data_IF_235410053850
#
_entry.id   IF_235410053850
#
_cell.length_a   1.000
_cell.length_b   1.000
_cell.length_c   1.000
_cell.angle_alpha   90.00
_cell.angle_beta   90.00
_cell.angle_gamma   90.00
#
_symmetry.space_group_name_H-M   'P 1'
#
loop_
_entity.id
_entity.type
_entity.pdbx_description
1 polymer ?
#
# COMPACT_ATOMS: atom_id res chain seq x y z
N UNK A 1 -17.00 36.85 -21.63
CA UNK A 1 -17.39 35.55 -21.56
C UNK A 1 -16.69 34.91 -20.33
N UNK A 2 -17.14 34.60 -18.81
CA UNK A 2 -15.91 33.64 -18.06
C UNK A 2 -16.98 32.96 -17.27
N UNK A 3 -16.49 32.00 -16.81
CA UNK A 3 -17.40 31.08 -16.38
C UNK A 3 -18.29 29.30 -16.73
N UNK A 4 -17.30 28.45 -17.11
CA UNK A 4 -17.96 27.08 -17.26
C UNK A 4 -17.23 26.22 -17.01
N UNK A 5 -16.34 26.72 -16.09
CA UNK A 5 -15.62 24.95 -15.14
C UNK A 5 -15.43 25.18 -13.51
N UNK A 6 -16.59 25.82 -12.77
CA UNK A 6 -16.89 25.36 -11.24
C UNK A 6 -17.80 24.55 -11.07
N UNK A 7 -16.72 23.23 -11.03
CA UNK A 7 -17.26 22.21 -10.64
C UNK A 7 -17.38 22.39 -9.11
N UNK A 8 -18.56 21.92 -8.63
CA UNK A 8 -18.68 21.37 -7.47
C UNK A 8 -17.32 20.83 -6.56
N UNK A 9 -16.97 21.22 -5.37
CA UNK A 9 -16.14 20.30 -4.90
C UNK A 9 -16.39 19.17 -4.25
N UNK A 10 -15.97 17.82 -4.42
CA UNK A 10 -16.65 16.33 -4.54
C UNK A 10 -16.90 16.64 -2.88
N UNK A 11 -17.50 16.23 -2.47
CA UNK A 11 -17.93 16.15 -0.75
C UNK A 11 -16.52 15.43 -0.05
N UNK A 12 -16.14 15.58 0.49
CA UNK A 12 -15.24 15.08 1.36
C UNK A 12 -15.66 13.74 2.53
N UNK A 13 -15.45 12.63 1.73
CA UNK A 13 -16.05 11.42 2.28
C UNK A 13 -14.79 11.12 3.23
N UNK A 14 -15.71 11.53 4.67
CA UNK A 14 -14.60 11.30 5.70
C UNK A 14 -15.66 9.94 6.36
N UNK A 15 -15.49 9.28 5.72
CA UNK A 15 -15.72 8.07 6.42
C UNK A 15 -14.86 7.31 7.08
N UNK A 16 -14.14 7.69 7.96
CA UNK A 16 -13.17 6.97 8.97
C UNK A 16 -14.08 5.63 9.55
N UNK A 17 -14.42 4.76 8.86
CA UNK A 17 -14.82 3.60 9.34
C UNK A 17 -13.98 2.54 10.64
N UNK A 18 -14.07 2.82 11.57
CA UNK A 18 -13.44 2.14 12.29
C UNK A 18 -13.98 1.24 13.03
N UNK A 19 -13.96 0.26 12.21
CA UNK A 19 -14.54 -1.06 12.49
C UNK A 19 -13.76 -1.82 14.00
N UNK A 20 -14.28 -1.02 15.05
CA UNK A 20 -14.11 -1.70 16.33
C UNK A 20 -15.07 -2.96 15.63
N UNK A 21 -14.65 -4.40 16.14
CA UNK A 21 -15.35 -5.49 16.26
C UNK A 21 -15.32 -5.45 17.41
N UNK A 22 -15.97 -4.82 18.11
CA UNK A 22 -16.08 -5.30 19.42
C UNK A 22 -17.56 -6.05 19.46
N UNK A 23 -17.55 -7.07 20.39
CA UNK A 23 -18.37 -8.51 19.63
C UNK A 23 -19.84 -7.59 20.76
N UNK A 24 -20.72 -7.37 20.30
CA UNK A 24 -21.85 -6.73 20.43
C UNK A 24 -22.04 -7.50 21.86
N UNK A 25 -22.11 -6.51 23.01
CA UNK A 25 -22.70 -6.64 24.50
C UNK A 25 -23.41 -7.89 24.56
N UNK A 26 -24.55 -7.97 23.68
CA UNK A 26 -25.65 -8.89 23.76
C UNK A 26 -24.63 -10.47 23.31
N UNK A 27 -23.76 -10.61 22.93
CA UNK A 27 -22.86 -11.60 22.80
C UNK A 27 -22.41 -12.16 24.18
N UNK A 28 -21.84 -11.24 24.28
CA UNK A 28 -20.90 -11.39 25.86
C UNK A 28 -21.67 -12.24 26.96
N UNK A 29 -22.88 -11.00 27.00
CA UNK A 29 -24.03 -11.75 27.92
C UNK A 29 -24.38 -12.57 27.93
N UNK A 30 -25.29 -13.11 26.49
CA UNK A 30 -25.41 -14.06 26.48
C UNK A 30 -24.67 -15.52 26.70
N UNK A 31 -23.58 -15.55 25.67
CA UNK A 31 -22.28 -16.57 26.59
C UNK A 31 -22.19 -16.69 28.22
N UNK A 32 -22.47 -15.70 29.01
CA UNK A 32 -22.39 -15.72 30.80
C UNK A 32 -23.93 -15.91 31.05
N UNK A 33 -24.56 -15.77 30.54
CA UNK A 33 -26.20 -16.70 31.06
C UNK A 33 -26.63 -17.90 30.76
N UNK A 34 -25.86 -18.46 29.28
CA UNK A 34 -25.42 -20.05 29.26
C UNK A 34 -25.00 -20.53 30.12
N UNK A 35 -23.53 -19.95 30.12
CA UNK A 35 -22.26 -20.53 31.17
C UNK A 35 -23.29 -20.64 32.44
N UNK A 36 -23.98 -19.37 33.30
CA UNK A 36 -24.73 -19.31 34.43
C UNK A 36 -26.02 -19.87 34.71
N UNK A 37 -26.89 -20.47 33.75
CA UNK A 37 -28.03 -21.44 33.27
C UNK A 37 -27.55 -22.66 33.43
N UNK A 38 -26.11 -23.25 32.93
CA UNK A 38 -25.75 -24.38 33.00
C UNK A 38 -24.98 -24.61 34.50
N UNK A 39 -24.63 -23.48 34.86
CA UNK A 39 -23.95 -23.89 36.45
C UNK A 39 -25.28 -23.99 37.51
N UNK A 40 -26.32 -23.66 37.14
CA UNK A 40 -27.50 -23.66 38.06
C UNK A 40 -28.52 -24.72 37.62
N UNK A 41 -28.67 -25.37 36.46
CA UNK A 41 -29.31 -26.61 36.31
C UNK A 41 -28.34 -27.69 36.43
N UNK A 42 -27.23 -27.38 36.79
CA UNK A 42 -25.43 -28.96 37.39
C UNK A 42 -26.11 -28.72 39.08
N UNK A 43 -26.47 -27.89 39.43
CA UNK A 43 -26.27 -27.69 40.84
C UNK A 43 -27.91 -28.26 41.62
N UNK A 44 -28.78 -28.61 40.83
CA UNK A 44 -29.96 -28.55 40.85
C UNK A 44 -30.63 -30.09 39.86
N UNK A 45 -29.58 -30.64 39.07
CA UNK A 45 -29.90 -32.08 38.93
C UNK A 45 -29.48 -33.04 38.95
N UNK A 46 -28.18 -33.30 39.99
CA UNK A 46 -27.06 -34.00 39.92
C UNK A 46 -26.21 -34.76 38.70
N UNK A 47 -25.99 -33.59 37.40
CA UNK A 47 -25.39 -33.97 36.90
C UNK A 47 -24.22 -32.82 37.04
N UNK A 48 -22.61 -33.57 36.80
CA UNK A 48 -21.43 -33.26 36.89
C UNK A 48 -20.99 -31.87 36.44
N UNK A 49 -20.51 -31.19 36.98
CA UNK A 49 -20.30 -29.33 36.99
C UNK A 49 -19.68 -29.50 35.72
N UNK A 50 -19.31 -28.28 35.07
CA UNK A 50 -18.53 -28.00 34.10
C UNK A 50 -16.85 -28.27 34.51
N UNK A 51 -16.37 -28.79 33.68
CA UNK A 51 -14.83 -29.14 34.20
C UNK A 51 -13.98 -27.71 34.15
N UNK A 52 -12.98 -28.22 34.63
CA UNK A 52 -11.90 -26.47 35.37
C UNK A 52 -11.83 -26.22 34.20
N UNK A 53 -11.25 -27.08 32.78
CA UNK A 53 -10.86 -27.27 31.33
C UNK A 53 -12.10 -26.27 30.56
N UNK A 54 -13.03 -26.99 30.97
CA UNK A 54 -14.65 -26.20 29.94
C UNK A 54 -14.31 -24.55 30.74
N UNK A 55 -14.19 -24.72 31.58
CA UNK A 55 -14.46 -23.20 32.65
C UNK A 55 -13.07 -22.28 32.15
N UNK A 56 -12.43 -22.84 31.82
CA UNK A 56 -10.89 -21.85 31.59
C UNK A 56 -11.48 -21.99 29.69
N UNK A 57 -11.83 -22.91 29.02
CA UNK A 57 -11.93 -22.34 27.60
C UNK A 57 -13.07 -21.27 27.58
N UNK A 58 -14.12 -21.07 28.52
CA UNK A 58 -15.33 -20.34 27.95
C UNK A 58 -14.36 -18.57 28.47
N UNK A 59 -13.63 -18.66 29.46
CA UNK A 59 -12.89 -17.79 30.24
C UNK A 59 -11.73 -17.11 28.67
N UNK A 60 -11.48 -18.32 27.76
CA UNK A 60 -10.42 -17.60 26.87
C UNK A 60 -11.38 -17.61 25.79
N UNK A 61 -12.38 -17.57 25.75
CA UNK A 61 -13.03 -17.33 24.30
C UNK A 61 -13.10 -16.25 23.59
N UNK A 62 -13.67 -15.33 24.09
CA UNK A 62 -13.30 -13.63 24.36
C UNK A 62 -12.33 -13.06 23.61
N UNK A 63 -11.04 -13.57 24.17
CA UNK A 63 -10.02 -13.40 23.71
C UNK A 63 -9.19 -13.71 22.20
N UNK A 64 -9.68 -15.56 22.47
CA UNK A 64 -9.33 -16.03 21.35
C UNK A 64 -10.16 -15.58 20.16
N UNK A 65 -11.40 -15.23 20.16
CA UNK A 65 -11.97 -14.49 19.19
C UNK A 65 -11.43 -13.20 18.67
N UNK A 66 -10.92 -12.69 18.93
CA UNK A 66 -10.02 -11.04 18.89
C UNK A 66 -8.60 -11.28 18.39
N UNK A 67 -7.80 -12.85 18.35
CA UNK A 67 -6.35 -12.88 18.81
C UNK A 67 -5.88 -12.28 17.34
N UNK A 68 -6.75 -12.10 16.31
CA UNK A 68 -6.24 -12.41 14.72
C UNK A 68 -6.63 -10.66 14.42
N UNK A 69 -7.12 -9.26 15.44
CA UNK A 69 -7.81 -8.41 15.26
C UNK A 69 -6.76 -7.35 14.80
N UNK A 70 -5.85 -7.74 15.57
CA UNK A 70 -4.38 -6.93 15.38
C UNK A 70 -3.99 -6.86 14.25
N UNK A 71 -3.63 -8.06 13.56
CA UNK A 71 -3.46 -8.69 12.02
C UNK A 71 -4.14 -8.28 11.02
N UNK A 72 -5.20 -8.20 11.62
CA UNK A 72 -6.46 -7.86 10.74
C UNK A 72 -6.22 -5.76 10.83
N UNK A 73 -6.73 -5.55 11.56
CA UNK A 73 -6.27 -4.22 11.25
C UNK A 73 -4.96 -3.52 10.63
N UNK A 74 -3.85 -4.14 11.31
CA UNK A 74 -2.25 -3.70 10.40
C UNK A 74 -2.79 -3.89 8.89
N UNK A 75 -3.30 -4.94 8.30
CA UNK A 75 -3.91 -5.28 7.34
C UNK A 75 -4.62 -4.27 6.54
N UNK A 76 -5.71 -3.98 6.77
CA UNK A 76 -6.62 -2.96 6.45
C UNK A 76 -6.14 -1.68 6.28
N UNK A 77 -4.97 -1.24 7.09
CA UNK A 77 -4.21 -0.12 6.98
C UNK A 77 -3.57 -0.34 5.59
N UNK A 78 -2.98 -1.12 5.89
CA UNK A 78 -2.02 -1.23 4.27
C UNK A 78 -2.75 -1.31 3.32
N UNK A 79 -3.60 -1.86 3.21
CA UNK A 79 -4.69 -2.00 1.93
C UNK A 79 -5.76 -0.92 1.84
N UNK A 80 -5.82 0.04 2.85
CA UNK A 80 -6.08 1.17 2.71
C UNK A 80 -5.28 2.16 2.16
N UNK A 81 -4.22 2.27 2.36
CA UNK A 81 -3.14 3.42 2.39
C UNK A 81 -2.71 2.87 0.85
N UNK A 82 -2.81 2.03 0.27
CA UNK A 82 -1.65 1.25 -0.68
C UNK A 82 -3.24 1.51 -1.82
N UNK A 83 -4.52 1.41 -1.51
CA UNK A 83 -6.16 1.87 -2.41
C UNK A 83 -6.15 3.08 -2.58
N UNK A 84 -5.91 4.20 -1.64
CA UNK A 84 -6.13 5.63 -0.94
C UNK A 84 -5.12 6.18 -2.15
N UNK A 85 -3.82 5.29 -2.64
CA UNK A 85 -2.40 6.03 -3.23
C UNK A 85 -2.54 5.61 -4.60
N UNK A 86 -2.25 6.61 -5.49
CA UNK A 86 -2.68 6.42 -7.30
C UNK A 86 -0.40 6.97 -7.57
N UNK A 87 -0.51 5.92 -8.16
CA UNK A 87 0.72 6.35 -8.81
C UNK A 87 1.56 7.23 -9.02
N UNK A 88 0.58 8.35 -9.86
CA UNK A 88 0.77 9.72 -10.03
C UNK A 88 1.26 10.48 -9.13
N UNK A 89 0.66 10.42 -7.75
CA UNK A 89 0.34 10.98 -6.49
C UNK A 89 1.92 10.70 -5.90
N UNK A 90 2.20 9.81 -5.86
CA UNK A 90 3.48 9.39 -4.87
C UNK A 90 5.02 9.03 -6.33
N UNK A 91 4.87 9.68 -7.86
CA UNK A 91 5.85 9.49 -8.23
C UNK A 91 6.83 10.35 -8.20
N UNK A 92 6.70 11.56 -7.92
CA UNK A 92 7.66 12.49 -7.30
C UNK A 92 8.18 12.40 -6.31
N UNK A 93 8.01 11.53 -5.34
CA UNK A 93 9.01 11.25 -4.27
C UNK A 93 9.97 9.82 -4.90
N UNK A 94 9.84 9.40 -5.67
CA UNK A 94 10.13 8.69 -6.43
C UNK A 94 11.33 9.20 -7.30
N UNK A 95 11.01 10.45 -7.85
CA UNK A 95 11.83 11.62 -9.14
C UNK A 95 13.41 11.44 -8.65
N UNK A 96 14.08 11.30 -9.55
CA UNK A 96 15.86 11.26 -9.07
C UNK A 96 16.01 13.31 -8.98
N UNK A 97 16.32 13.38 -7.68
CA UNK A 97 16.41 15.14 -7.89
C UNK A 97 17.34 15.46 -8.51
N UNK A 98 17.89 14.53 -9.09
CA UNK A 98 19.81 15.11 -10.05
C UNK A 98 18.83 14.89 -11.36
N UNK A 99 18.02 14.87 -11.32
CA UNK A 99 17.37 14.52 -13.28
C UNK A 99 17.42 16.05 -13.90
N UNK A 100 16.40 16.59 -13.42
CA UNK A 100 16.78 18.16 -13.24
C UNK A 100 18.32 18.72 -13.84
N UNK A 101 18.85 18.39 -12.87
CA UNK A 101 20.70 19.19 -13.05
C UNK A 101 21.09 18.48 -14.28
N UNK A 102 21.32 17.43 -14.64
CA UNK A 102 21.69 16.44 -15.92
C UNK A 102 20.90 17.82 -17.46
N UNK A 103 19.55 17.73 -17.31
CA UNK A 103 18.91 18.29 -18.29
C UNK A 103 19.32 19.43 -18.40
N UNK A 104 19.95 20.56 -16.94
CA UNK A 104 20.48 21.76 -17.36
C UNK A 104 22.01 21.84 -18.24
N UNK A 105 22.77 20.53 -16.98
CA UNK A 105 23.83 20.32 -17.94
C UNK A 105 24.09 19.60 -19.36
N UNK A 106 23.29 19.18 -19.93
CA UNK A 106 23.11 18.84 -21.41
C UNK A 106 22.78 20.18 -21.88
N UNK A 107 22.01 20.87 -21.85
CA UNK A 107 21.48 22.16 -21.90
C UNK A 107 23.00 22.92 -22.44
N UNK A 108 24.04 23.25 -21.58
CA UNK A 108 24.98 23.91 -21.28
C UNK A 108 26.46 23.26 -21.81
N UNK A 109 26.17 21.75 -22.17
CA UNK A 109 27.35 21.46 -22.81
C UNK A 109 27.17 22.01 -24.38
N UNK A 110 25.35 21.79 -24.76
CA UNK A 110 25.36 21.74 -25.90
C UNK A 110 25.56 23.45 -26.36
N UNK A 111 25.65 24.22 -25.55
CA UNK A 111 25.63 26.01 -25.98
C UNK A 111 27.21 26.05 -26.02
N UNK A 112 27.82 24.58 -24.83
CA UNK A 112 29.42 24.96 -25.34
C UNK A 112 29.80 24.74 -26.61
N UNK A 113 29.51 23.15 -26.87
CA UNK A 113 29.71 22.69 -28.69
C UNK A 113 29.28 23.71 -29.43
N UNK A 114 28.38 24.13 -29.47
CA UNK A 114 27.99 25.60 -30.66
C UNK A 114 28.42 26.75 -30.71
N UNK A 115 29.53 26.60 -29.43
CA UNK A 115 30.32 27.91 -29.52
C UNK A 115 31.82 27.50 -29.69
N UNK A 116 32.30 26.48 -29.54
CA UNK A 116 33.48 26.34 -29.57
C UNK A 116 33.89 25.80 -30.94
N UNK A 117 32.82 24.48 -31.36
CA UNK A 117 33.00 23.72 -32.28
C UNK A 117 32.13 24.04 -33.95
N UNK A 118 30.75 24.10 -33.58
CA UNK A 118 29.65 24.34 -34.68
C UNK A 118 30.03 25.66 -35.32
N UNK A 119 30.15 26.94 -34.52
CA UNK A 119 30.22 28.20 -35.40
C UNK A 119 31.35 28.31 -35.75
N UNK A 120 32.55 28.32 -35.49
CA UNK A 120 33.95 27.81 -36.03
C UNK A 120 33.61 27.51 -37.16
N UNK A 121 33.43 26.11 -37.07
CA UNK A 121 33.58 25.10 -38.36
C UNK A 121 32.86 25.42 -39.93
N UNK A 122 31.67 26.29 -39.18
CA UNK A 122 30.61 26.33 -40.44
C UNK A 122 31.33 27.85 -40.70
N UNK A 123 31.77 28.94 -40.05
CA UNK A 123 32.92 30.19 -40.19
C UNK A 123 33.79 29.69 -41.39
N UNK A 124 34.62 28.53 -40.64
CA UNK A 124 35.51 28.34 -41.73
C UNK A 124 35.12 27.50 -42.68
N UNK A 125 34.13 27.24 -43.05
CA UNK A 125 33.56 26.53 -44.20
C UNK A 125 32.76 27.46 -45.49
N UNK A 126 32.52 28.37 -44.72
CA UNK A 126 32.23 29.73 -45.24
C UNK A 126 33.05 30.40 -46.00
N UNK A 127 34.18 30.69 -45.20
CA UNK A 127 35.32 31.59 -45.77
C UNK A 127 36.25 30.63 -46.73
N UNK A 128 36.59 29.47 -46.53
CA UNK A 128 36.99 28.58 -47.40
C UNK A 128 35.93 28.59 -48.85
N UNK A 129 34.41 28.28 -48.84
CA UNK A 129 33.56 28.36 -50.43
C UNK A 129 33.36 30.22 -50.30
N UNK A 130 34.06 30.80 -49.81
CA UNK A 130 34.28 32.13 -50.54
C UNK A 130 32.81 32.57 -50.42
N UNK A 131 32.01 32.02 -49.49
CA UNK A 131 30.68 32.34 -49.16
C UNK A 131 30.40 33.22 -47.58
N UNK A 132 31.76 33.37 -47.26
CA UNK A 132 31.58 34.48 -46.08
C UNK A 132 30.47 35.52 -46.07
N UNK A 133 29.62 35.76 -45.08
CA UNK A 133 28.62 36.90 -45.05
C UNK A 133 27.21 36.65 -45.86
N UNK A 134 27.40 35.34 -46.36
CA UNK A 134 26.24 35.66 -47.35
C UNK A 134 24.82 35.03 -47.10
N UNK A 135 23.73 35.41 -47.26
CA UNK A 135 22.51 35.04 -46.68
C UNK A 135 22.21 33.61 -46.99
N UNK A 136 23.12 33.03 -47.74
CA UNK A 136 23.16 31.24 -47.57
C UNK A 136 24.17 30.59 -46.60
N UNK A 137 25.03 31.16 -46.21
CA UNK A 137 25.49 31.03 -44.69
C UNK A 137 24.81 31.21 -43.68
N UNK A 138 23.75 32.40 -43.49
CA UNK A 138 23.15 32.83 -42.40
C UNK A 138 21.68 31.55 -42.41
N UNK A 139 21.75 31.06 -43.69
CA UNK A 139 20.29 29.95 -43.68
C UNK A 139 21.05 28.68 -43.11
N UNK A 140 22.27 28.16 -43.64
CA UNK A 140 22.69 27.02 -42.82
C UNK A 140 22.63 26.98 -41.55
N UNK A 141 23.84 28.15 -40.94
CA UNK A 141 23.79 28.33 -39.93
C UNK A 141 22.32 28.45 -39.20
N UNK A 142 21.63 28.94 -39.38
CA UNK A 142 20.24 29.07 -38.79
C UNK A 142 19.45 27.81 -38.67
N UNK A 143 19.53 26.93 -39.77
CA UNK A 143 18.83 25.61 -39.74
C UNK A 143 19.79 24.65 -39.04
N UNK A 144 21.06 25.04 -39.16
CA UNK A 144 21.95 23.75 -37.90
C UNK A 144 21.84 24.18 -36.77
N UNK A 145 21.87 25.33 -36.28
CA UNK A 145 21.14 25.88 -34.88
C UNK A 145 19.87 25.07 -34.55
N UNK A 146 18.83 25.77 -35.36
CA UNK A 146 17.51 24.42 -35.26
C UNK A 146 17.50 23.09 -34.71
N UNK A 147 18.14 21.93 -35.86
CA UNK A 147 18.31 21.10 -35.80
C UNK A 147 18.87 20.76 -34.79
N UNK A 148 20.17 20.94 -34.12
CA UNK A 148 20.29 20.84 -32.83
C UNK A 148 19.79 21.55 -31.58
N UNK A 149 19.15 22.37 -31.62
CA UNK A 149 17.97 22.92 -30.43
C UNK A 149 17.00 21.88 -30.54
N UNK A 150 16.18 20.91 -31.84
CA UNK A 150 15.51 19.81 -31.84
C UNK A 150 15.90 18.76 -31.17
N UNK A 151 17.05 18.58 -32.04
CA UNK A 151 18.56 17.42 -31.33
C UNK A 151 17.87 17.74 -29.18
N UNK A 152 18.50 18.31 -28.78
CA UNK A 152 18.57 18.77 -27.76
C UNK A 152 17.46 18.53 -27.21
N UNK A 153 15.88 19.03 -27.43
CA UNK A 153 15.14 18.90 -26.99
C UNK A 153 14.63 17.36 -26.40
N UNK A 154 14.55 16.61 -27.89
CA UNK A 154 14.55 15.41 -27.99
C UNK A 154 15.02 14.52 -26.68
N UNK A 155 16.13 14.85 -26.36
CA UNK A 155 17.26 13.91 -25.55
C UNK A 155 16.77 14.31 -23.95
N UNK A 156 16.69 15.95 -23.80
CA UNK A 156 15.90 16.16 -22.74
C UNK A 156 14.59 15.63 -22.15
N UNK A 157 13.89 15.83 -23.08
CA UNK A 157 12.42 14.96 -23.39
C UNK A 157 12.63 13.22 -23.07
N UNK A 158 13.47 12.68 -23.55
CA UNK A 158 14.13 11.05 -23.38
C UNK A 158 14.53 11.42 -21.71
N UNK A 159 15.56 11.91 -21.85
CA UNK A 159 16.11 12.08 -20.07
C UNK A 159 14.45 12.27 -18.84
N UNK A 160 13.90 12.69 -19.55
CA UNK A 160 12.51 13.19 -18.25
C UNK A 160 11.78 11.83 -17.75
N UNK A 161 11.51 11.84 -19.63
CA UNK A 161 10.42 10.34 -19.70
C UNK A 161 11.05 9.00 -19.00
N UNK A 162 12.10 9.21 -19.11
CA UNK A 162 13.35 7.87 -18.66
C UNK A 162 12.88 7.86 -16.60
N UNK A 163 13.30 9.22 -16.66
CA UNK A 163 13.09 9.26 -15.11
C UNK A 163 11.74 9.34 -14.82
N UNK A 164 10.60 9.54 -15.12
CA UNK A 164 9.51 9.39 -14.66
C UNK A 164 8.97 7.92 -14.87
N UNK A 165 9.44 7.50 -16.00
CA UNK A 165 8.88 5.48 -16.10
C UNK A 165 9.34 5.14 -15.27
N UNK A 166 10.91 5.49 -14.96
CA UNK A 166 11.56 4.52 -13.61
C UNK A 166 11.01 4.78 -12.07
N UNK A 167 10.77 6.03 -12.08
CA UNK A 167 10.06 6.17 -10.76
C UNK A 167 8.49 6.06 -10.19
N UNK A 168 7.73 5.78 -11.70
CA UNK A 168 6.48 5.02 -11.95
C UNK A 168 6.67 3.90 -11.63
N UNK A 169 7.55 2.71 -11.88
CA UNK A 169 8.00 1.24 -11.92
C UNK A 169 8.11 1.11 -10.36
N UNK A 170 8.73 2.02 -9.43
CA UNK A 170 9.61 2.02 -8.18
C UNK A 170 8.47 2.16 -7.35
N UNK A 171 7.41 3.80 -7.60
CA UNK A 171 6.27 3.57 -6.78
C UNK A 171 5.61 2.53 -6.97
N UNK A 172 4.96 2.11 -8.53
CA UNK A 172 4.53 0.64 -8.08
C UNK A 172 4.89 -0.65 -8.18
N UNK A 173 5.89 -0.85 -7.63
CA UNK A 173 6.32 -1.54 -6.92
C UNK A 173 6.53 -1.42 -5.59
N UNK A 174 6.18 -0.23 -4.52
CA UNK A 174 5.85 -0.72 -2.83
C UNK A 174 4.70 -0.33 -3.21
N UNK A 175 3.78 -0.02 -3.76
CA UNK A 175 2.35 -0.27 -3.80
C UNK A 175 2.14 -1.76 -3.55
N UNK A 176 2.63 -2.56 -4.52
CA UNK A 176 2.04 -3.90 -4.62
C UNK A 176 2.90 -4.65 -3.79
N UNK A 177 4.30 -4.15 -3.08
CA UNK A 177 4.78 -4.83 -1.48
C UNK A 177 3.88 -3.94 -0.67
N UNK A 178 2.91 -2.81 -0.22
CA UNK A 178 2.24 -2.91 0.70
C UNK A 178 0.73 -3.79 0.45
N UNK A 179 0.33 -3.96 -0.54
CA UNK A 179 -1.08 -5.54 -1.34
C UNK A 179 -0.54 -5.78 -0.58
N UNK A 180 0.92 -7.00 -0.74
CA UNK A 180 0.98 -8.05 -0.52
C UNK A 180 1.23 -8.39 1.08
N UNK A 181 1.84 -7.40 1.34
CA UNK A 181 2.47 -7.15 2.99
C UNK A 181 0.66 -7.48 3.79
N UNK A 182 -0.48 -6.57 3.44
CA UNK A 182 -1.80 -6.38 3.57
C UNK A 182 -2.48 -7.98 3.72
N UNK A 183 -2.10 -8.63 2.62
CA UNK A 183 -2.55 -10.15 1.92
C UNK A 183 -1.86 -11.09 3.13
N UNK A 184 -0.67 -10.78 3.56
CA UNK A 184 0.01 -11.68 4.38
C UNK A 184 -0.21 -11.49 6.39
N UNK A 185 -0.79 -10.42 6.38
CA UNK A 185 -1.09 -9.98 7.40
C UNK A 185 -2.33 -10.65 8.04
N UNK A 186 -3.61 -10.06 6.83
CA UNK A 186 -5.05 -11.01 6.84
C UNK A 186 -4.41 -12.88 6.72
N UNK A 187 -3.93 -13.19 6.38
CA UNK A 187 -3.53 -14.44 6.18
C UNK A 187 -3.29 -15.16 7.72
N UNK A 188 -2.27 -13.90 8.23
CA UNK A 188 -1.69 -14.05 9.76
C UNK A 188 -2.96 -14.22 10.83
N UNK A 189 -3.56 -13.14 10.53
CA UNK A 189 -4.97 -13.00 11.52
C UNK A 189 -6.20 -14.03 11.49
N UNK A 190 -6.19 -14.55 9.78
CA UNK A 190 -7.01 -15.62 9.88
C UNK A 190 -6.39 -17.33 10.45
N UNK A 191 -5.07 -17.41 10.44
CA UNK A 191 -4.24 -18.38 11.13
C UNK A 191 -4.27 -18.19 12.25
N UNK A 192 -4.18 -16.87 13.12
CA UNK A 192 -4.27 -17.10 14.28
C UNK A 192 -5.52 -17.17 15.01
N UNK A 193 -6.57 -16.89 14.28
CA UNK A 193 -7.90 -17.22 14.83
C UNK A 193 -8.14 -18.71 14.41
N UNK A 194 -7.61 -19.50 13.87
CA UNK A 194 -7.76 -20.98 13.57
C UNK A 194 -7.09 -21.09 14.51
N UNK A 195 -6.22 -21.56 14.83
CA UNK A 195 -5.01 -21.61 16.10
C UNK A 195 -6.21 -21.40 17.18
N UNK A 196 -6.60 -20.46 17.56
CA UNK A 196 -7.00 -19.71 18.66
C UNK A 196 -8.33 -21.21 18.37
N UNK A 197 -9.34 -20.71 17.64
CA UNK A 197 -10.43 -21.77 18.11
C UNK A 197 -10.43 -23.23 18.21
N UNK A 198 -9.30 -23.94 17.68
CA UNK A 198 -8.47 -25.48 17.55
C UNK A 198 -7.92 -25.48 19.13
N UNK A 199 -7.50 -24.46 19.60
CA UNK A 199 -7.38 -24.66 21.01
C UNK A 199 -8.18 -24.46 21.98
N UNK A 200 -9.19 -23.95 21.42
CA UNK A 200 -10.87 -23.76 22.75
C UNK A 200 -11.10 -24.99 22.38
N UNK A 201 -11.55 -26.04 21.14
CA UNK A 201 -12.27 -26.51 20.54
C UNK A 201 -11.53 -27.84 21.87
N UNK A 202 -10.30 -28.13 21.24
CA UNK A 202 -9.68 -28.98 22.40
C UNK A 202 -9.33 -28.96 23.94
N UNK A 203 -9.31 -27.78 24.34
CA UNK A 203 -9.50 -27.41 25.58
C UNK A 203 -10.91 -28.32 26.53
N UNK A 204 -12.10 -27.63 25.79
CA UNK A 204 -13.32 -28.02 25.55
C UNK A 204 -13.94 -30.03 25.57
N UNK A 205 -13.22 -30.36 24.52
CA UNK A 205 -13.50 -32.04 24.03
C UNK A 205 -12.54 -32.36 25.25
N UNK A 206 -11.70 -32.08 25.65
CA UNK A 206 -10.70 -32.68 26.94
C UNK A 206 -11.80 -32.71 28.08
N UNK A 207 -12.44 -31.65 28.41
CA UNK A 207 -12.85 -31.01 29.41
C UNK A 207 -14.06 -31.83 29.44
N UNK A 208 -14.85 -32.22 28.09
CA UNK A 208 -16.27 -33.43 28.27
C UNK A 208 -15.96 -34.27 28.47
N UNK A 209 -14.37 -35.11 28.18
CA UNK A 209 -14.02 -36.41 28.54
C UNK A 209 -14.18 -36.52 30.12
N UNK A 210 -13.54 -34.88 31.01
CA UNK A 210 -13.92 -34.91 32.08
C UNK A 210 -14.78 -35.21 32.95
N UNK A 211 -15.93 -34.23 32.15
CA UNK A 211 -17.41 -34.74 33.02
C UNK A 211 -17.70 -36.13 32.71
N UNK A 212 -17.50 -36.46 31.34
CA UNK A 212 -17.83 -37.66 31.57
C UNK A 212 -17.30 -38.97 32.17
N UNK A 213 -16.21 -38.90 32.26
CA UNK A 213 -16.08 -39.62 33.60
C UNK A 213 -16.60 -39.13 35.27
N UNK A 214 -16.77 -38.43 35.35
CA UNK A 214 -17.52 -37.83 36.79
C UNK A 214 -18.70 -38.12 36.83
N UNK A 215 -19.41 -38.17 35.66
CA UNK A 215 -21.11 -38.63 35.83
C UNK A 215 -20.62 -40.38 36.18
N UNK A 216 -20.16 -40.91 35.12
CA UNK A 216 -19.79 -42.37 35.17
C UNK A 216 -19.61 -42.85 36.46
N UNK A 217 -18.72 -42.11 37.58
CA UNK A 217 -18.64 -42.58 38.73
C UNK A 217 -19.79 -41.41 39.70
N UNK A 218 -20.65 -40.84 38.99
CA UNK A 218 -21.78 -40.97 39.59
C UNK A 218 -23.07 -41.94 39.96
N UNK A 219 -22.76 -42.66 38.78
CA UNK A 219 -23.84 -43.53 38.29
C UNK A 219 -23.45 -45.13 38.78
N UNK A 220 -22.53 -44.68 39.62
CA UNK A 220 -22.18 -46.15 40.53
C UNK A 220 -22.45 -46.40 42.12
#
# INVERSE_FOLDING_TARGET
MAGLFQGDPLPDVTSTTSAQTTAPEFYTNYLQDIANLGQNAVQQSGIAGFSPLQQQAFQMAPDVAFSGAGSLGAASQLMGQAGATTVPDVVADYLNPYTGAVVDEMGRLQQRNIQENVLPALGGAAVGSGQFGSRRQQQITGNTMRDMQADLLGRQYNALNTGYQSAAQLAQGDLNRALNAGQAFTQLGNQQQDLGTTGLKTLYDYGAQQQNLGQRMLDR
#
